data_IF_785450391090
#
_entry.id   IF_785450391090
#
_cell.length_a   1.000
_cell.length_b   1.000
_cell.length_c   1.000
_cell.angle_alpha   90.00
_cell.angle_beta   90.00
_cell.angle_gamma   90.00
#
_symmetry.space_group_name_H-M   'P 1'
#
loop_
_entity.id
_entity.type
_entity.pdbx_description
1 polymer ?
#
# COMPACT_ATOMS: atom_id res chain seq x y z
N UNK A 1 31.10 -0.83 -1.20
CA UNK A 1 30.21 -1.23 -2.41
C UNK A 1 29.31 -0.39 -1.74
N UNK A 2 28.53 0.11 -2.53
CA UNK A 2 27.40 1.10 -2.24
C UNK A 2 26.21 -0.09 -1.51
N UNK A 3 25.43 0.10 -0.87
CA UNK A 3 24.14 -0.56 -0.79
C UNK A 3 22.70 -0.04 -1.31
N UNK A 4 22.23 -0.98 -2.60
CA UNK A 4 21.51 -0.72 -3.50
C UNK A 4 19.83 -0.13 -2.76
N UNK A 5 19.59 0.88 -2.43
CA UNK A 5 18.72 1.78 -2.04
C UNK A 5 17.75 2.00 -3.02
N UNK A 6 17.58 1.77 -4.10
CA UNK A 6 16.40 1.86 -5.07
C UNK A 6 16.01 0.10 -5.53
N UNK A 7 14.88 0.16 -5.34
CA UNK A 7 14.12 -0.98 -5.90
C UNK A 7 13.29 -0.24 -7.19
N UNK A 8 13.79 -1.44 -8.63
CA UNK A 8 12.78 -0.31 -9.39
C UNK A 8 11.95 -1.99 -10.17
N UNK A 9 10.24 -1.38 -10.17
CA UNK A 9 9.82 -2.75 -11.07
C UNK A 9 9.82 -2.12 -12.49
N UNK A 10 9.93 -3.32 -13.22
CA UNK A 10 10.02 -2.72 -14.87
C UNK A 10 9.14 -3.92 -15.53
N UNK A 11 8.51 -3.76 -16.73
CA UNK A 11 7.67 -4.55 -17.34
C UNK A 11 6.32 -4.69 -16.86
N UNK A 12 5.46 -3.69 -16.67
CA UNK A 12 4.29 -3.14 -16.37
C UNK A 12 3.80 -2.51 -17.59
N UNK A 13 2.93 -2.99 -17.88
CA UNK A 13 2.11 -2.19 -18.81
C UNK A 13 1.28 -0.91 -18.19
N UNK A 14 0.64 0.12 -18.81
CA UNK A 14 0.31 1.56 -18.66
C UNK A 14 -0.82 1.60 -17.79
N UNK A 15 -1.43 0.75 -18.27
CA UNK A 15 -2.70 0.07 -16.75
C UNK A 15 -2.85 -0.27 -15.73
N UNK A 16 -1.41 -1.09 -15.42
CA UNK A 16 -1.28 -1.83 -14.19
C UNK A 16 -0.48 -0.89 -13.14
N UNK A 17 0.45 -0.25 -13.91
CA UNK A 17 0.97 0.92 -13.55
C UNK A 17 -0.14 2.46 -12.70
N UNK A 18 -0.88 2.31 -14.01
CA UNK A 18 -2.08 3.76 -13.13
C UNK A 18 -2.86 2.80 -12.20
N UNK A 19 -3.62 1.45 -12.34
CA UNK A 19 -4.22 0.72 -11.50
C UNK A 19 -3.15 0.56 -10.13
N UNK A 20 -1.58 0.55 -10.08
CA UNK A 20 -1.09 0.94 -9.03
C UNK A 20 -0.89 2.17 -8.26
N UNK A 21 -1.00 3.11 -8.79
CA UNK A 21 -0.90 4.68 -8.89
C UNK A 21 -2.37 4.85 -7.94
N UNK A 22 -3.46 4.56 -8.53
CA UNK A 22 -4.54 5.08 -8.13
C UNK A 22 -5.40 4.04 -6.72
N UNK A 23 -4.56 2.99 -6.65
CA UNK A 23 -5.04 2.21 -4.99
C UNK A 23 -4.11 2.71 -4.04
N UNK A 24 -3.26 3.32 -4.40
CA UNK A 24 -1.91 3.58 -3.48
C UNK A 24 -2.62 4.72 -2.98
N UNK A 25 -3.26 5.83 -3.85
CA UNK A 25 -3.51 6.97 -3.44
C UNK A 25 -4.89 6.52 -2.60
N UNK A 26 -6.00 5.54 -2.84
CA UNK A 26 -6.88 5.39 -2.33
C UNK A 26 -6.74 5.16 -1.22
N UNK A 27 -5.64 4.55 -0.45
CA UNK A 27 -5.42 4.14 0.63
C UNK A 27 -4.08 5.22 1.04
N UNK A 28 -4.32 6.13 0.75
CA UNK A 28 -3.37 7.50 1.00
C UNK A 28 -1.74 6.93 1.64
N UNK A 29 -1.25 5.79 0.83
CA UNK A 29 -0.06 5.24 0.67
C UNK A 29 0.89 5.71 -0.01
N UNK A 30 2.01 5.78 0.37
CA UNK A 30 3.28 5.92 -0.30
C UNK A 30 3.57 4.56 -1.41
N UNK A 31 3.97 4.71 -2.27
CA UNK A 31 4.50 3.21 -3.70
C UNK A 31 5.32 2.66 -2.73
N UNK A 32 6.08 2.72 -1.70
CA UNK A 32 6.68 1.98 -1.19
C UNK A 32 6.00 1.01 -0.16
N UNK A 33 5.25 1.46 0.76
CA UNK A 33 4.18 0.98 1.62
C UNK A 33 2.97 0.53 1.27
N UNK A 34 2.41 1.08 0.11
CA UNK A 34 1.36 0.56 -0.70
C UNK A 34 2.43 -1.13 -1.07
N UNK A 35 3.19 -0.99 -1.87
CA UNK A 35 4.14 -1.98 -2.26
C UNK A 35 4.28 -3.42 -1.24
N UNK A 36 4.85 -2.56 0.04
CA UNK A 36 5.05 -3.18 1.44
C UNK A 36 3.73 -4.16 1.44
N UNK A 37 2.33 -3.46 1.55
CA UNK A 37 0.97 -4.22 1.73
C UNK A 37 0.91 -4.88 1.04
N UNK A 38 0.97 -5.12 -0.37
CA UNK A 38 0.64 -6.25 -1.58
C UNK A 38 1.60 -7.25 -1.01
N UNK A 39 2.84 -6.97 0.02
CA UNK A 39 4.43 -8.22 -0.21
C UNK A 39 3.73 -8.64 0.89
N UNK A 40 3.00 -7.87 2.55
CA UNK A 40 2.72 -8.52 3.24
C UNK A 40 1.31 -9.60 2.67
N UNK A 41 0.54 -8.89 1.95
CA UNK A 41 -0.47 -9.78 1.68
C UNK A 41 -0.74 -11.13 1.17
N UNK A 42 0.92 -11.13 0.44
CA UNK A 42 1.50 -12.69 -0.52
C UNK A 42 2.18 -13.24 0.74
N UNK A 43 2.34 -12.96 1.64
CA UNK A 43 2.91 -13.31 2.49
C UNK A 43 4.73 -13.08 2.47
N UNK A 44 5.00 -12.84 1.56
CA UNK A 44 6.35 -12.40 1.39
C UNK A 44 7.23 -11.18 2.38
N UNK A 45 6.44 -11.02 3.19
CA UNK A 45 6.99 -9.71 4.23
C UNK A 45 6.25 -10.25 5.17
N UNK A 46 6.97 -10.70 6.82
CA UNK A 46 6.08 -10.59 7.71
C UNK A 46 5.82 -9.28 8.97
N UNK A 47 4.87 -9.38 9.82
CA UNK A 47 4.51 -8.13 10.65
C UNK A 47 3.22 -7.31 10.36
N UNK A 48 2.48 -7.56 9.05
CA UNK A 48 1.25 -7.26 8.88
C UNK A 48 0.83 -6.10 8.68
N UNK A 49 0.49 -4.87 8.56
CA UNK A 49 0.11 -3.68 8.71
C UNK A 49 0.79 -3.19 9.96
N UNK A 50 1.77 -3.17 10.76
CA UNK A 50 2.84 -2.95 11.42
C UNK A 50 4.19 -2.66 11.49
N UNK A 51 4.51 -3.50 9.82
CA UNK A 51 5.62 -3.24 8.61
C UNK A 51 4.92 -2.05 8.17
N UNK A 52 4.41 -1.42 7.81
CA UNK A 52 3.68 -0.19 7.08
C UNK A 52 3.51 1.14 8.34
N UNK A 53 2.59 1.01 9.28
CA UNK A 53 1.86 1.92 9.70
C UNK A 53 2.21 1.20 11.39
N UNK A 54 3.45 1.87 11.95
CA UNK A 54 4.63 0.50 12.93
C UNK A 54 3.61 1.58 14.49
N UNK A 55 2.95 2.78 14.19
CA UNK A 55 2.17 3.32 15.52
C UNK A 55 0.76 2.37 15.28
N UNK A 56 0.36 2.38 16.71
CA UNK A 56 -1.41 1.88 16.75
C UNK A 56 -2.25 2.60 16.38
N UNK A 57 -2.35 3.75 17.11
CA UNK A 57 -3.54 4.50 16.80
C UNK A 57 -3.45 5.06 15.35
N UNK A 58 -2.80 5.55 14.94
CA UNK A 58 -2.10 5.70 13.39
C UNK A 58 -2.91 4.29 12.31
N UNK A 59 -2.32 3.15 12.65
CA UNK A 59 -3.18 2.15 12.05
C UNK A 59 -4.93 1.84 12.41
N UNK A 60 -5.30 2.23 13.53
CA UNK A 60 -6.30 2.25 13.68
C UNK A 60 -7.40 3.65 12.39
N UNK A 61 -6.99 5.05 12.79
CA UNK A 61 -7.09 5.92 11.96
C UNK A 61 -7.37 5.56 10.42
N UNK A 62 -6.12 4.87 9.85
CA UNK A 62 -5.89 4.06 8.50
C UNK A 62 -7.27 3.12 8.12
N UNK A 63 -7.42 2.49 9.67
CA UNK A 63 -8.45 1.38 8.76
C UNK A 63 -9.52 1.95 8.89
N UNK A 64 -10.11 2.67 9.74
CA UNK A 64 -11.49 3.99 9.59
C UNK A 64 -11.36 4.33 8.34
N UNK A 65 -10.42 4.91 7.86
CA UNK A 65 -10.33 5.63 6.64
C UNK A 65 -10.45 4.55 5.39
N UNK A 66 -9.77 4.06 5.54
CA UNK A 66 -10.12 3.02 3.66
C UNK A 66 -11.43 2.16 4.38
N UNK A 67 -12.23 1.56 5.24
CA UNK A 67 -13.75 1.20 5.53
C UNK A 67 -14.62 2.39 5.21
N UNK A 68 -14.22 3.24 5.50
CA UNK A 68 -14.88 4.69 5.07
C UNK A 68 -14.75 4.67 3.32
N UNK A 69 -13.96 5.20 2.74
CA UNK A 69 -13.46 5.37 1.76
C UNK A 69 -13.99 3.55 0.36
N UNK A 70 -13.74 2.75 0.97
CA UNK A 70 -14.23 1.51 0.47
C UNK A 70 -15.89 1.58 0.72
N UNK A 71 -16.74 2.02 2.01
CA UNK A 71 -18.33 2.35 2.11
C UNK A 71 -18.77 3.16 0.78
N UNK A 72 -18.10 4.27 0.20
CA UNK A 72 -18.47 5.45 -0.33
C UNK A 72 -18.23 5.00 -1.75
N UNK A 73 -17.26 4.24 -2.01
CA UNK A 73 -16.94 3.54 -3.51
C UNK A 73 -18.48 2.18 -3.34
N UNK A 74 -18.24 1.59 -2.92
CA UNK A 74 -19.50 0.84 -2.99
C UNK A 74 -21.04 1.40 -3.07
N UNK A 75 -21.10 2.53 -2.54
CA UNK A 75 -22.59 2.66 -2.19
C UNK A 75 -22.66 3.81 -3.49
N UNK A 76 -21.87 3.80 -4.27
CA UNK A 76 -21.98 4.72 -5.74
C UNK A 76 -22.24 3.86 -6.44
#
# INVERSE_FOLDING_TARGET
>A
MPVPSKLVISGLEEGEIRLFMNVAELLELDRADFLRLLMVGQGAISGGLKAIIPDNDQRQEWRELVASRLFEFINL
#
